data_IF_082808484003
#
_entry.id   IF_082808484003
#
_cell.length_a   1.000
_cell.length_b   1.000
_cell.length_c   1.000
_cell.angle_alpha   90.00
_cell.angle_beta   90.00
_cell.angle_gamma   90.00
#
_symmetry.space_group_name_H-M   'P 1'
#
loop_
_entity.id
_entity.type
_entity.pdbx_description
1 polymer ?
#
# COMPACT_ATOMS: atom_id res chain seq x y z
N UNK A 1 -26.29 -43.06 -43.51
CA UNK A 1 -26.64 -41.45 -43.71
C UNK A 1 -27.09 -41.54 -42.23
N UNK A 2 -26.24 -41.54 -40.93
CA UNK A 2 -25.92 -40.48 -39.73
C UNK A 2 -24.51 -39.94 -39.45
N UNK A 3 -24.43 -39.12 -39.99
CA UNK A 3 -24.26 -37.87 -39.05
C UNK A 3 -23.26 -37.83 -37.77
N UNK A 4 -21.62 -37.60 -37.90
CA UNK A 4 -21.16 -36.50 -37.21
C UNK A 4 -20.67 -36.53 -35.90
N UNK A 5 -19.53 -37.13 -35.90
CA UNK A 5 -18.36 -36.24 -35.58
C UNK A 5 -18.02 -35.34 -34.06
N UNK A 6 -17.88 -35.62 -32.99
CA UNK A 6 -17.38 -35.10 -31.83
C UNK A 6 -17.05 -33.92 -31.67
N UNK A 7 -17.11 -32.94 -31.47
CA UNK A 7 -16.80 -31.69 -31.14
C UNK A 7 -16.85 -31.47 -29.59
N UNK A 8 -16.07 -31.87 -28.82
CA UNK A 8 -15.26 -31.37 -27.39
C UNK A 8 -14.83 -29.82 -27.34
N UNK A 9 -15.49 -29.12 -27.07
CA UNK A 9 -15.23 -27.36 -27.49
C UNK A 9 -14.65 -27.29 -25.58
N UNK A 10 -13.73 -27.77 -25.41
CA UNK A 10 -13.16 -27.44 -24.15
C UNK A 10 -12.66 -25.82 -24.26
N UNK A 11 -13.72 -25.31 -23.64
CA UNK A 11 -13.77 -23.83 -23.56
C UNK A 11 -12.50 -23.48 -22.65
N UNK A 12 -10.91 -23.71 -22.78
CA UNK A 12 -10.23 -22.84 -22.00
C UNK A 12 -10.90 -21.71 -21.54
N UNK A 13 -11.32 -20.66 -20.83
CA UNK A 13 -11.40 -19.64 -20.60
C UNK A 13 -9.36 -19.36 -19.99
N UNK A 14 -8.74 -18.93 -20.52
CA UNK A 14 -7.50 -18.61 -20.05
C UNK A 14 -8.20 -17.19 -19.46
N UNK A 15 -7.87 -17.55 -18.23
CA UNK A 15 -8.30 -16.08 -16.96
C UNK A 15 -6.78 -15.52 -17.57
N UNK A 16 -7.18 -14.15 -18.61
CA UNK A 16 -5.71 -13.46 -18.81
C UNK A 16 -5.49 -12.60 -17.60
N UNK A 17 -4.17 -13.28 -17.21
CA UNK A 17 -3.63 -12.12 -16.56
C UNK A 17 -3.39 -10.95 -16.76
N UNK A 18 -4.28 -10.04 -16.20
CA UNK A 18 -3.69 -8.67 -17.08
C UNK A 18 -2.65 -8.06 -16.27
N UNK A 19 -1.15 -7.97 -17.13
CA UNK A 19 -0.55 -7.28 -16.47
C UNK A 19 -0.47 -5.85 -17.12
N UNK A 20 -0.10 -4.96 -16.02
CA UNK A 20 -0.16 -3.57 -16.72
C UNK A 20 0.56 -3.42 -18.02
N UNK A 21 -0.23 -2.86 -18.72
CA UNK A 21 0.20 -2.67 -20.18
C UNK A 21 1.58 -1.68 -19.92
N UNK A 22 2.33 -0.97 -20.54
CA UNK A 22 3.24 -0.02 -20.28
C UNK A 22 2.79 1.39 -19.80
N UNK A 23 1.55 1.50 -21.12
CA UNK A 23 0.43 2.60 -20.95
C UNK A 23 -0.50 2.67 -19.58
N UNK A 24 -0.84 1.61 -18.71
CA UNK A 24 -1.26 1.53 -17.86
C UNK A 24 -0.37 2.45 -16.78
N UNK A 25 0.95 1.30 -16.71
CA UNK A 25 1.98 2.07 -15.92
C UNK A 25 2.22 3.38 -15.77
N UNK A 26 2.09 3.63 -16.92
CA UNK A 26 2.42 5.25 -16.97
C UNK A 26 1.86 6.01 -16.63
N UNK A 27 0.41 5.39 -16.73
CA UNK A 27 -1.01 6.63 -16.25
C UNK A 27 -1.07 6.80 -14.62
N UNK A 28 -0.75 5.40 -14.36
CA UNK A 28 -0.64 5.10 -13.02
C UNK A 28 0.28 6.32 -11.91
N UNK A 29 1.43 5.98 -12.90
CA UNK A 29 2.41 7.20 -12.36
C UNK A 29 2.40 8.58 -12.42
N UNK A 30 1.56 8.86 -13.54
CA UNK A 30 1.88 10.42 -14.15
C UNK A 30 0.75 10.99 -12.88
N UNK A 31 -0.11 9.98 -12.65
CA UNK A 31 -1.79 10.18 -11.58
C UNK A 31 -0.47 10.89 -10.10
N UNK A 32 0.38 9.72 -9.93
CA UNK A 32 1.23 9.75 -8.87
C UNK A 32 2.35 11.50 -8.48
N UNK A 33 2.54 11.28 -9.63
CA UNK A 33 3.56 12.44 -9.68
C UNK A 33 2.50 13.89 -10.10
N UNK A 34 1.61 13.76 -10.58
CA UNK A 34 0.79 14.89 -9.93
C UNK A 34 0.06 15.54 -9.00
N UNK A 35 0.05 14.24 -7.95
CA UNK A 35 -0.36 13.97 -6.63
C UNK A 35 1.05 14.72 -6.00
N UNK A 36 2.26 14.93 -6.22
CA UNK A 36 3.49 14.66 -5.39
C UNK A 36 3.75 13.85 -4.80
N UNK A 37 2.58 12.69 -4.63
CA UNK A 37 3.29 11.66 -3.69
C UNK A 37 4.66 10.76 -4.30
N UNK A 38 4.44 10.83 -5.63
CA UNK A 38 6.24 10.06 -5.64
C UNK A 38 7.01 11.52 -6.52
N UNK A 39 8.48 11.63 -6.66
CA UNK A 39 9.39 12.60 -7.41
C UNK A 39 10.17 11.37 -7.89
N UNK A 40 11.15 11.99 -9.06
CA UNK A 40 11.91 11.36 -9.65
C UNK A 40 13.26 12.27 -8.70
N UNK A 41 14.67 11.61 -8.44
CA UNK A 41 16.06 11.85 -8.18
C UNK A 41 16.33 13.66 -8.62
N UNK A 42 17.36 14.00 -8.20
CA UNK A 42 17.57 15.32 -8.96
C UNK A 42 18.04 14.97 -10.25
N UNK A 43 18.26 14.45 -10.78
CA UNK A 43 18.16 13.89 -12.10
C UNK A 43 17.06 13.62 -12.93
N UNK A 44 15.75 13.82 -12.30
CA UNK A 44 14.39 13.44 -12.88
C UNK A 44 14.21 11.74 -12.82
N UNK A 45 15.40 11.06 -12.05
CA UNK A 45 14.96 9.61 -12.46
C UNK A 45 14.19 8.87 -11.41
N UNK A 46 13.25 8.24 -11.96
CA UNK A 46 12.56 7.41 -11.20
C UNK A 46 13.03 5.98 -10.45
N UNK A 47 14.30 5.79 -11.14
CA UNK A 47 14.52 4.43 -10.49
C UNK A 47 13.61 3.37 -9.93
N UNK A 48 13.12 2.66 -11.15
CA UNK A 48 11.67 2.74 -10.82
C UNK A 48 12.32 0.79 -10.46
N UNK A 49 13.16 0.21 -10.97
CA UNK A 49 14.15 -1.06 -10.17
C UNK A 49 14.27 -1.70 -9.06
N UNK A 50 14.78 -0.42 -8.86
CA UNK A 50 15.77 0.15 -7.38
C UNK A 50 14.60 -0.43 -6.10
N UNK A 51 15.68 -1.37 -5.25
CA UNK A 51 14.34 -1.51 -4.46
C UNK A 51 13.87 0.01 -3.29
N UNK A 52 13.42 0.07 -2.40
CA UNK A 52 12.66 0.80 -1.62
C UNK A 52 13.05 0.69 -0.29
N UNK A 53 13.66 1.52 0.92
CA UNK A 53 13.84 1.19 1.68
C UNK A 53 12.60 1.65 2.56
N UNK A 54 12.92 1.29 4.14
CA UNK A 54 12.24 1.41 5.02
C UNK A 54 11.51 2.87 5.43
N UNK A 55 12.35 3.83 5.33
CA UNK A 55 12.61 5.04 5.35
C UNK A 55 11.94 5.72 4.22
N UNK A 56 12.16 5.17 2.71
CA UNK A 56 11.68 5.98 1.59
C UNK A 56 10.05 5.65 1.52
N UNK A 57 9.35 3.87 2.15
CA UNK A 57 8.42 3.53 2.29
C UNK A 57 7.40 4.61 3.44
N UNK A 58 8.04 4.86 4.39
CA UNK A 58 7.55 5.62 5.37
C UNK A 58 6.85 6.77 4.88
N UNK A 59 8.34 7.81 4.41
CA UNK A 59 7.94 8.78 3.24
C UNK A 59 6.72 8.71 2.27
N UNK A 60 6.41 7.68 1.40
CA UNK A 60 5.74 7.60 0.56
C UNK A 60 4.40 7.65 1.21
N UNK A 61 4.13 6.78 1.80
CA UNK A 61 2.63 6.18 2.78
C UNK A 61 2.26 7.64 3.53
N UNK A 62 2.87 8.40 4.42
CA UNK A 62 2.37 9.76 4.69
C UNK A 62 2.34 10.73 3.64
N UNK A 63 3.04 10.99 2.60
CA UNK A 63 2.86 11.83 1.44
C UNK A 63 1.27 11.41 1.03
N UNK A 64 0.95 10.20 0.41
CA UNK A 64 -0.36 9.72 0.04
C UNK A 64 -1.39 9.98 1.06
N UNK A 65 -1.24 9.69 2.55
CA UNK A 65 -1.84 10.75 3.72
C UNK A 65 -2.33 11.72 3.30
N UNK A 66 -1.78 12.47 2.77
CA UNK A 66 -1.72 14.86 2.60
C UNK A 66 -1.02 15.00 3.24
N UNK A 67 0.46 14.08 4.31
CA UNK A 67 1.10 14.43 4.83
C UNK A 67 2.99 14.47 4.32
N UNK A 68 2.87 15.08 3.08
CA UNK A 68 3.69 15.29 2.20
C UNK A 68 5.54 16.24 2.85
N UNK A 69 5.14 17.32 3.78
CA UNK A 69 6.12 18.25 4.24
C UNK A 69 6.22 18.01 5.37
N UNK A 70 6.77 16.90 6.72
CA UNK A 70 6.95 16.97 7.78
C UNK A 70 8.06 17.43 8.01
N UNK A 71 8.75 17.95 8.99
CA UNK A 71 10.04 18.66 9.31
C UNK A 71 10.50 17.19 9.76
N UNK A 72 11.71 17.22 10.78
CA UNK A 72 12.44 16.03 11.31
C UNK A 72 12.10 15.88 13.13
N UNK A 73 11.64 15.39 13.47
CA UNK A 73 11.37 14.99 14.92
C UNK A 73 12.09 13.94 15.55
N UNK A 74 11.98 14.07 17.02
CA UNK A 74 12.47 12.79 17.63
C UNK A 74 11.39 11.51 17.46
N UNK A 75 12.60 10.68 17.48
CA UNK A 75 11.80 9.19 17.12
C UNK A 75 11.82 8.42 18.97
N UNK A 76 10.70 7.26 18.26
CA UNK A 76 11.34 6.58 19.59
C UNK A 76 12.59 5.19 19.42
N UNK A 77 12.73 5.28 18.20
CA UNK A 77 14.06 4.55 17.54
C UNK A 77 15.45 4.65 17.64
N UNK A 78 16.07 4.04 18.47
CA UNK A 78 17.71 3.99 18.89
C UNK A 78 18.39 4.56 17.38
N UNK A 79 18.27 4.05 16.75
CA UNK A 79 19.12 4.06 15.04
C UNK A 79 18.60 5.33 14.48
N UNK A 80 17.43 6.03 14.54
CA UNK A 80 16.59 7.34 13.96
C UNK A 80 17.18 8.38 14.38
N UNK A 81 17.82 8.90 14.06
CA UNK A 81 18.56 10.27 14.97
C UNK A 81 17.22 11.40 14.50
N UNK A 82 16.89 12.55 15.58
CA UNK A 82 16.33 13.51 14.85
C UNK A 82 16.70 14.77 13.79
N UNK A 83 17.63 14.47 13.36
CA UNK A 83 18.17 15.40 12.57
C UNK A 83 18.00 14.47 10.64
N UNK A 84 17.98 13.52 10.62
CA UNK A 84 17.77 12.21 10.15
C UNK A 84 16.45 12.53 8.80
N UNK A 85 16.43 12.73 7.68
CA UNK A 85 15.81 13.17 6.86
C UNK A 85 14.15 12.78 7.16
N UNK A 86 13.96 11.57 7.32
CA UNK A 86 12.77 10.71 7.07
C UNK A 86 12.45 11.02 8.61
N UNK A 87 13.22 11.11 9.36
CA UNK A 87 12.59 11.22 10.49
C UNK A 87 11.29 11.70 11.62
N UNK A 88 10.81 12.75 11.23
CA UNK A 88 9.28 13.20 11.10
C UNK A 88 8.39 12.24 10.02
N UNK A 89 8.81 11.83 9.15
CA UNK A 89 7.80 10.73 8.46
C UNK A 89 7.78 9.57 9.33
N UNK A 90 8.79 9.12 9.70
CA UNK A 90 8.91 7.71 10.11
C UNK A 90 7.79 7.78 12.37
N UNK A 91 8.01 8.88 12.88
CA UNK A 91 7.76 9.45 13.66
C UNK A 91 5.64 9.28 13.76
N UNK A 92 5.85 10.02 12.67
CA UNK A 92 4.22 10.24 12.79
C UNK A 92 3.77 8.71 12.36
N UNK A 93 4.50 8.10 11.51
CA UNK A 93 3.72 6.87 10.69
C UNK A 93 4.03 6.04 11.82
N UNK A 94 4.67 5.69 12.66
CA UNK A 94 4.61 5.46 13.88
C UNK A 94 3.42 5.86 15.10
N UNK A 95 3.18 7.11 15.28
CA UNK A 95 2.13 6.99 16.19
C UNK A 95 0.82 6.57 15.20
N UNK A 96 0.73 7.11 13.93
CA UNK A 96 -0.30 6.07 13.53
C UNK A 96 -0.48 4.53 13.27
N UNK A 97 0.48 4.25 13.96
CA UNK A 97 0.29 3.04 13.98
C UNK A 97 0.38 1.94 12.52
N UNK A 98 1.41 3.01 11.35
CA UNK A 98 1.70 2.19 10.37
C UNK A 98 2.57 1.34 10.27
N UNK A 99 3.85 1.57 10.88
CA UNK A 99 4.88 1.20 11.03
C UNK A 99 5.17 0.75 12.48
N UNK A 100 6.08 -0.21 12.45
CA UNK A 100 6.50 -0.56 14.10
C UNK A 100 8.54 -1.15 13.89
N UNK A 101 9.11 -0.52 14.77
CA UNK A 101 10.13 -1.17 15.02
C UNK A 101 10.43 -2.77 15.00
N UNK A 102 11.88 -3.15 15.08
CA UNK A 102 12.27 -4.60 14.72
C UNK A 102 11.95 -5.16 16.15
N UNK A 103 11.23 -4.74 17.26
CA UNK A 103 11.20 -5.09 18.77
C UNK A 103 12.78 -4.86 19.60
N UNK A 104 13.55 -4.60 18.84
CA UNK A 104 15.45 -4.32 19.81
C UNK A 104 15.36 -2.81 20.14
N UNK A 105 14.29 -2.23 19.96
CA UNK A 105 14.68 -0.57 19.64
C UNK A 105 14.89 0.13 18.49
N UNK A 106 15.48 -0.56 17.45
CA UNK A 106 15.42 0.03 16.00
C UNK A 106 14.20 -0.06 14.81
N UNK A 107 14.91 0.45 13.91
CA UNK A 107 13.61 0.93 13.10
C UNK A 107 14.42 0.35 11.89
N UNK A 108 15.30 0.19 11.55
CA UNK A 108 16.42 -0.30 10.53
C UNK A 108 16.21 1.28 8.75
N UNK A 109 16.00 2.06 9.05
CA UNK A 109 15.29 2.84 8.16
C UNK A 109 16.36 2.68 6.54
N UNK A 110 17.77 2.43 6.53
CA UNK A 110 18.23 1.88 5.37
C UNK A 110 17.74 0.82 4.88
N UNK A 111 17.49 -0.36 5.24
CA UNK A 111 16.45 -1.53 5.38
C UNK A 111 15.55 -1.37 3.90
N UNK A 112 15.71 -2.62 2.50
CA UNK A 112 14.90 -2.42 1.76
C UNK A 112 13.54 -3.50 2.70
N UNK A 113 12.47 -2.38 2.61
CA UNK A 113 11.10 -3.05 2.63
C UNK A 113 11.06 -4.57 1.72
N UNK A 114 10.22 -5.55 2.46
CA UNK A 114 9.78 -6.92 1.65
C UNK A 114 8.35 -6.37 0.95
N UNK A 115 7.81 -7.62 -0.18
CA UNK A 115 6.52 -7.19 -0.98
C UNK A 115 5.28 -6.86 0.68
N UNK A 116 5.89 -7.87 1.20
CA UNK A 116 4.74 -8.13 2.44
C UNK A 116 4.68 -7.06 3.42
N UNK A 117 5.48 -6.61 3.24
CA UNK A 117 5.82 -5.57 5.02
C UNK A 117 5.39 -4.49 4.03
N UNK A 118 6.07 -3.43 2.71
CA UNK A 118 4.90 -3.02 2.09
C UNK A 118 3.26 -3.06 2.15
N UNK A 119 2.96 -3.90 1.92
CA UNK A 119 1.28 -4.49 1.65
C UNK A 119 0.76 -4.25 2.96
N UNK A 120 1.46 -4.79 4.06
CA UNK A 120 0.96 -4.84 5.55
C UNK A 120 0.88 -3.08 5.75
N UNK A 121 2.18 -2.25 5.74
CA UNK A 121 2.03 -0.94 5.79
C UNK A 121 0.72 0.20 5.25
N UNK A 122 0.86 -0.16 3.90
CA UNK A 122 -0.60 0.60 3.37
C UNK A 122 -1.83 0.11 3.63
N UNK A 123 -2.09 -1.39 3.99
CA UNK A 123 -3.37 -1.95 4.98
C UNK A 123 -3.45 -1.14 6.24
N UNK A 124 -2.44 -0.58 7.01
CA UNK A 124 -2.85 -0.05 8.51
C UNK A 124 -2.90 1.04 8.52
N UNK A 125 -2.27 2.05 6.95
CA UNK A 125 -2.33 3.33 6.59
C UNK A 125 -4.29 3.79 6.55
N UNK A 126 -4.44 2.74 5.47
CA UNK A 126 -5.95 2.44 5.33
C UNK A 126 -6.71 2.05 6.69
N UNK A 127 -6.36 1.87 7.38
CA UNK A 127 -7.10 1.51 8.58
C UNK A 127 -7.51 -0.19 8.96
N UNK A 128 -6.92 -0.90 8.16
CA UNK A 128 -7.80 -2.25 7.89
C UNK A 128 -6.68 -2.60 9.00
N UNK A 129 -6.09 -2.90 9.97
CA UNK A 129 -5.84 -4.03 10.67
C UNK A 129 -5.75 -4.63 11.60
N UNK A 130 -7.52 -3.96 12.45
CA UNK A 130 -8.02 -4.97 12.95
C UNK A 130 -9.04 -5.69 12.29
N UNK A 131 -9.32 -5.51 11.43
CA UNK A 131 -9.96 -6.33 10.50
C UNK A 131 -8.63 -7.56 10.10
N UNK A 132 -7.39 -7.36 9.71
CA UNK A 132 -6.84 -8.14 9.40
C UNK A 132 -6.55 -9.28 10.53
N UNK A 133 -6.24 -8.47 11.71
CA UNK A 133 -5.51 -9.34 12.60
C UNK A 133 -6.89 -9.78 13.21
N UNK A 134 -8.09 -10.06 13.23
CA UNK A 134 -9.30 -10.49 13.60
C UNK A 134 -9.78 -11.61 12.57
N UNK A 135 -8.95 -11.85 10.85
CA UNK A 135 -9.20 -12.84 10.04
C UNK A 135 -8.17 -13.96 10.18
N UNK A 136 -6.55 -13.65 10.62
CA UNK A 136 -5.91 -14.13 10.67
C UNK A 136 -4.58 -13.47 11.48
N UNK A 137 -3.29 -14.19 10.67
CA UNK A 137 -1.73 -13.71 11.08
C UNK A 137 -0.99 -13.46 10.17
N UNK A 138 -0.23 -12.88 10.59
CA UNK A 138 0.76 -11.75 9.26
C UNK A 138 1.88 -13.23 8.87
N UNK A 139 1.81 -12.59 7.30
CA UNK A 139 1.50 -11.80 6.70
C UNK A 139 0.11 -12.49 5.80
N UNK A 140 -0.17 -13.50 6.00
CA UNK A 140 -1.05 -13.80 5.31
C UNK A 140 -2.81 -13.20 5.35
N UNK A 141 -3.24 -12.51 6.73
CA UNK A 141 -4.44 -11.97 6.95
C UNK A 141 -4.39 -10.36 6.24
N UNK A 142 -3.08 -9.91 6.06
CA UNK A 142 -2.67 -9.05 5.04
C UNK A 142 -2.35 -9.28 3.61
N UNK A 143 -2.54 -9.84 3.08
CA UNK A 143 -1.93 -10.33 1.56
C UNK A 143 -3.35 -10.72 1.24
N UNK A 144 -4.62 -11.64 1.70
CA UNK A 144 -5.78 -11.35 1.77
C UNK A 144 -6.60 -10.27 1.75
N UNK A 145 -6.77 -9.32 2.62
CA UNK A 145 -7.37 -8.27 2.81
C UNK A 145 -6.83 -7.30 1.54
N UNK A 146 -5.92 -7.22 1.35
CA UNK A 146 -5.19 -6.62 -0.07
C UNK A 146 -5.74 -7.22 -0.94
N UNK A 147 -5.59 -8.32 -1.41
CA UNK A 147 -6.10 -9.18 -2.60
C UNK A 147 -7.64 -9.12 -2.83
N UNK A 148 -8.28 -8.69 -1.94
CA UNK A 148 -9.83 -9.01 -1.72
C UNK A 148 -9.86 -7.51 -2.15
N UNK A 149 -9.45 -6.57 -1.44
CA UNK A 149 -9.90 -5.04 -2.40
C UNK A 149 -9.13 -4.66 -2.99
N UNK A 150 -8.19 -5.13 -4.22
CA UNK A 150 -7.81 -4.65 -5.05
C UNK A 150 -6.52 -3.98 -5.16
N UNK A 151 -6.24 -3.82 -4.01
CA UNK A 151 -4.52 -3.43 -3.45
C UNK A 151 -3.45 -4.29 -4.24
N UNK A 152 -3.50 -5.38 -4.61
CA UNK A 152 -2.81 -6.07 -5.85
C UNK A 152 -2.93 -6.08 -7.18
N UNK A 153 -3.75 -5.38 -7.41
CA UNK A 153 -4.45 -5.66 -8.63
C UNK A 153 -3.13 -4.98 -9.78
N UNK A 154 -2.87 -5.52 -10.78
CA UNK A 154 -1.84 -5.78 -11.88
C UNK A 154 -0.10 -5.73 -11.31
N UNK A 155 -0.33 -6.39 -10.06
CA UNK A 155 0.65 -6.49 -9.59
C UNK A 155 1.16 -8.40 -9.99
N UNK A 156 2.92 -8.86 -9.44
CA UNK A 156 2.99 -10.62 -9.38
C UNK A 156 3.94 -10.53 -8.19
N UNK A 157 3.70 -10.28 -7.13
CA UNK A 157 4.44 -9.96 -6.00
C UNK A 157 5.39 -11.29 -5.32
N UNK A 158 6.14 -11.48 -5.37
CA UNK A 158 6.92 -12.62 -4.14
C UNK A 158 7.06 -12.18 -3.23
N UNK A 159 5.85 -12.44 -2.24
CA UNK A 159 6.20 -11.88 -0.61
C UNK A 159 7.28 -11.42 -0.36
N UNK A 160 7.95 -12.20 0.10
CA UNK A 160 9.63 -12.13 0.67
C UNK A 160 10.39 -11.44 0.38
N UNK A 161 10.46 -11.41 -1.51
CA UNK A 161 11.56 -10.77 -2.16
C UNK A 161 11.00 -9.16 -1.52
N UNK A 162 12.62 -8.42 -1.36
CA UNK A 162 12.35 -7.14 -1.43
C UNK A 162 11.59 -6.23 -2.47
N UNK A 163 10.53 -5.27 -2.00
CA UNK A 163 9.72 -4.57 -2.96
C UNK A 163 10.41 -3.67 -3.66
N UNK A 164 10.21 -3.54 -4.97
CA UNK A 164 10.75 -3.11 -5.82
C UNK A 164 9.47 -1.45 -5.95
N UNK A 165 10.47 -0.59 -6.66
CA UNK A 165 10.13 0.94 -6.52
C UNK A 165 8.55 0.77 -7.87
N UNK A 166 8.68 0.69 -8.43
CA UNK A 166 7.27 0.30 -10.08
C UNK A 166 6.63 -0.68 -9.10
N UNK A 167 6.52 -1.78 -8.18
CA UNK A 167 5.94 -2.30 -7.34
C UNK A 167 5.02 -1.56 -6.34
N UNK A 168 5.86 -0.74 -5.67
CA UNK A 168 5.43 0.52 -4.47
C UNK A 168 4.31 1.35 -5.42
N UNK A 169 4.61 2.11 -6.44
CA UNK A 169 3.94 2.69 -6.71
C UNK A 169 2.22 2.39 -7.29
N UNK A 170 2.42 1.20 -8.05
CA UNK A 170 1.29 0.26 -8.12
C UNK A 170 0.63 0.23 -6.93
N UNK A 171 1.15 0.06 -5.89
CA UNK A 171 0.27 -0.57 -4.78
C UNK A 171 -0.24 1.03 -4.62
N UNK A 172 0.56 1.96 -4.53
CA UNK A 172 -0.34 3.18 -3.30
C UNK A 172 -0.80 3.75 -4.61
N UNK A 173 -1.41 3.66 -5.37
CA UNK A 173 -2.00 3.98 -6.67
C UNK A 173 -3.22 3.76 -6.72
N UNK A 174 -3.41 2.14 -6.41
CA UNK A 174 -4.12 0.53 -6.15
C UNK A 174 -4.94 1.24 -4.67
N UNK A 175 -3.96 2.24 -3.73
CA UNK A 175 -4.55 2.34 -2.58
C UNK A 175 -5.38 3.85 -2.29
N UNK A 176 -5.61 4.49 -3.64
CA UNK A 176 -5.97 5.85 -3.39
C UNK A 176 -7.58 5.52 -3.52
N UNK A 177 -7.70 4.19 -4.13
CA UNK A 177 -9.13 4.17 -4.73
C UNK A 177 -9.70 3.31 -3.18
N UNK A 178 -9.09 2.49 -2.53
CA UNK A 178 -9.24 1.78 -1.81
C UNK A 178 -10.06 2.66 -0.90
N UNK A 179 -11.53 1.48 -0.88
CA UNK A 179 -12.28 2.85 0.62
C UNK A 179 -11.58 2.49 1.99
N UNK A 180 -11.82 3.51 2.39
CA UNK A 180 -10.61 3.87 4.14
C UNK A 180 -12.08 2.75 5.25
N UNK A 181 -11.38 2.31 6.36
CA UNK A 181 -11.78 1.85 7.39
C UNK A 181 -11.28 2.75 8.30
N UNK A 182 -12.63 3.05 8.91
CA UNK A 182 -13.07 3.84 10.12
C UNK A 182 -13.30 3.99 11.12
N UNK A 183 -12.38 3.95 12.37
CA UNK A 183 -12.94 3.44 13.52
C UNK A 183 -14.32 4.50 13.91
N UNK A 184 -15.60 4.25 13.96
CA UNK A 184 -16.62 5.01 14.37
C UNK A 184 -17.62 4.67 15.84
N UNK A 185 -17.23 3.41 16.53
CA UNK A 185 -17.12 3.17 17.81
C UNK A 185 -16.03 3.43 19.04
N UNK A 186 -16.69 4.23 20.15
CA UNK A 186 -15.20 4.08 21.27
C UNK A 186 -15.91 3.10 22.29
N UNK A 187 -15.03 2.80 23.35
CA UNK A 187 -15.38 2.03 24.30
C UNK A 187 -14.83 0.44 24.13
N UNK A 188 -15.58 -0.39 25.20
CA UNK A 188 -15.18 -1.53 25.30
C UNK A 188 -15.21 -2.27 23.92
N UNK A 189 -15.65 -2.28 23.17
CA UNK A 189 -15.81 -2.92 21.89
C UNK A 189 -16.17 -1.65 20.60
N UNK A 190 -14.74 -1.41 20.49
CA UNK A 190 -14.25 -1.09 19.07
C UNK A 190 -14.59 -0.89 18.34
N UNK A 191 -15.52 -0.01 17.15
CA UNK A 191 -16.57 -0.74 15.85
C UNK A 191 -16.36 0.07 14.87
N UNK A 192 -15.80 -0.14 13.83
CA UNK A 192 -15.09 -0.01 12.79
C UNK A 192 -16.05 0.31 11.27
N UNK A 193 -15.54 0.76 10.17
CA UNK A 193 -16.60 1.37 9.23
C UNK A 193 -16.13 1.17 8.27
N UNK A 194 -16.70 0.27 7.46
CA UNK A 194 -16.07 0.37 5.88
C UNK A 194 -16.76 1.45 4.68
N UNK A 195 -15.80 2.68 4.92
CA UNK A 195 -16.09 3.66 4.02
C UNK A 195 -16.51 3.36 2.43
N UNK A 196 -17.63 2.66 2.54
CA UNK A 196 -17.93 2.14 0.91
C UNK A 196 -18.57 2.74 -0.08
N UNK A 197 -19.31 4.16 0.35
CA UNK A 197 -20.34 4.48 -0.98
C UNK A 197 -21.56 3.70 -0.89
N UNK A 198 -21.82 2.41 0.01
CA UNK A 198 -23.15 2.00 0.04
C UNK A 198 -23.89 1.96 1.18
N UNK A 199 -24.69 1.06 1.27
CA UNK A 199 -25.87 1.17 2.57
C UNK A 199 -25.99 2.62 3.39
N UNK A 200 -25.96 3.66 2.66
CA UNK A 200 -25.80 4.81 3.22
C UNK A 200 -24.65 5.03 3.64
N UNK A 201 -23.23 4.84 3.84
CA UNK A 201 -22.32 5.23 4.03
C UNK A 201 -21.85 5.82 2.97
N UNK A 202 -21.24 7.01 3.11
CA UNK A 202 -20.05 8.03 1.92
C UNK A 202 -19.00 7.12 1.94
N UNK A 203 -18.43 7.22 0.40
CA UNK A 203 -17.64 6.87 0.03
C UNK A 203 -16.47 7.75 0.81
N UNK A 204 -14.99 7.22 1.28
CA UNK A 204 -14.24 7.65 1.73
C UNK A 204 -12.31 7.00 1.10
N UNK A 205 -11.94 7.10 0.97
CA UNK A 205 -10.55 6.77 -0.11
C UNK A 205 -9.36 7.98 0.40
N UNK A 206 -7.95 7.72 0.09
CA UNK A 206 -7.23 8.78 -0.30
C UNK A 206 -7.46 9.52 -0.74
N UNK A 207 -7.98 9.33 -1.83
CA UNK A 207 -7.92 10.12 -3.15
C UNK A 207 -8.66 11.38 -2.66
N UNK A 208 -9.77 11.11 -2.32
CA UNK A 208 -11.25 11.98 -1.64
C UNK A 208 -11.14 12.56 -0.98
N UNK A 209 -9.92 12.38 0.11
CA UNK A 209 -9.31 13.02 1.50
C UNK A 209 -8.69 13.85 0.82
N UNK A 210 -7.69 13.98 -0.07
CA UNK A 210 -6.30 14.73 -0.19
C UNK A 210 -6.01 15.57 -1.48
N UNK A 211 -6.74 14.45 -2.51
CA UNK A 211 -6.44 15.23 -3.46
C UNK A 211 -7.60 15.48 -4.69
N UNK A 212 -8.78 15.19 -4.17
CA UNK A 212 -10.12 16.18 -4.85
C UNK A 212 -10.83 17.06 -3.97
#
# INVERSE_FOLDING_TARGET
>A
MKKVICILLSLLMSVSVAFATDSEFDAKLDELMKFKIVEGDENGNLNLESEVTRAEMAKIIMTALGNGNIGTFDTVFDDVKSTYWASGYIDMAQKFGIIHGMGDGTFLPENPVTNEQAVKMIICALGYEPLCLSRGVYPYSYMQIASTHGLLEDLNLLGSANAKRSDIFILIHNALDMPLMKQTGFGANMEYTLMSGQNGIELQTLRTLNFE
#
